data_IF_599650500219
#
_entry.id   IF_599650500219
#
_cell.length_a   1.000
_cell.length_b   1.000
_cell.length_c   1.000
_cell.angle_alpha   90.00
_cell.angle_beta   90.00
_cell.angle_gamma   90.00
#
_symmetry.space_group_name_H-M   'P 1'
#
loop_
_entity.id
_entity.type
_entity.pdbx_description
1 polymer ?
#
# COMPACT_ATOMS: atom_id res chain seq x y z
N UNK A 1 26.56 -11.15 0.38
CA UNK A 1 25.09 -11.74 0.71
C UNK A 1 24.01 -11.83 -0.73
N UNK A 2 23.14 -12.32 -0.93
CA UNK A 2 22.62 -12.46 -1.90
C UNK A 2 20.90 -12.32 -1.66
N UNK A 3 20.77 -11.57 -2.87
CA UNK A 3 18.42 -10.90 -2.90
C UNK A 3 18.30 -12.23 -3.48
N UNK A 4 16.95 -11.68 -3.76
CA UNK A 4 16.07 -13.10 -4.35
C UNK A 4 16.38 -13.47 -5.91
N UNK A 5 17.02 -12.48 -6.61
CA UNK A 5 17.47 -12.38 -8.12
C UNK A 5 18.81 -12.97 -8.33
N UNK A 6 19.38 -13.54 -7.11
CA UNK A 6 21.20 -14.18 -6.88
C UNK A 6 22.19 -12.90 -6.76
N UNK A 7 22.18 -11.68 -7.10
CA UNK A 7 22.62 -10.73 -6.96
C UNK A 7 23.81 -10.43 -6.03
N UNK A 8 24.52 -10.44 -5.91
CA UNK A 8 25.46 -9.70 -4.73
C UNK A 8 25.11 -8.62 -3.95
N UNK A 9 24.46 -9.07 -2.77
CA UNK A 9 24.04 -7.36 -1.81
C UNK A 9 25.08 -7.09 -1.02
N UNK A 10 25.74 -6.00 -0.33
CA UNK A 10 26.20 -5.94 0.76
C UNK A 10 25.20 -5.08 2.27
N UNK A 11 24.57 -4.61 1.70
CA UNK A 11 23.32 -4.44 2.94
C UNK A 11 22.19 -5.20 2.78
N UNK A 12 21.29 -5.37 3.22
CA UNK A 12 19.85 -6.06 3.35
C UNK A 12 19.32 -4.82 4.02
N UNK A 13 18.33 -4.60 3.78
CA UNK A 13 17.10 -3.48 4.15
C UNK A 13 15.87 -3.60 4.83
N UNK A 14 14.95 -4.79 3.48
CA UNK A 14 13.65 -5.30 3.62
C UNK A 14 13.51 -6.60 3.09
N UNK A 15 12.82 -7.06 3.42
CA UNK A 15 11.75 -8.36 2.62
C UNK A 15 10.33 -8.40 3.17
N UNK A 16 9.44 -9.02 1.93
CA UNK A 16 7.90 -9.17 2.40
C UNK A 16 8.32 -10.76 2.25
N UNK A 17 7.43 -11.13 3.04
CA UNK A 17 7.50 -12.87 3.74
C UNK A 17 5.79 -12.95 3.57
N UNK A 18 5.54 -13.99 2.55
CA UNK A 18 4.21 -14.68 3.08
C UNK A 18 4.21 -15.63 4.11
N UNK A 19 3.07 -15.43 4.66
CA UNK A 19 2.93 -16.52 6.21
C UNK A 19 1.77 -17.49 5.59
N UNK A 20 1.62 -18.06 6.37
CA UNK A 20 0.49 -19.67 6.31
C UNK A 20 -0.26 -18.56 7.10
N UNK A 21 -1.65 -18.73 6.04
CA UNK A 21 -2.83 -18.55 6.04
C UNK A 21 -2.96 -16.54 6.00
N UNK A 22 -2.87 -16.14 4.80
CA UNK A 22 -3.27 -15.61 4.02
C UNK A 22 -2.38 -14.02 4.03
N UNK A 23 -1.38 -14.13 5.30
CA UNK A 23 -0.67 -12.68 5.78
C UNK A 23 0.70 -12.57 4.69
N UNK A 24 1.33 -10.95 4.61
CA UNK A 24 2.57 -11.02 4.65
C UNK A 24 3.08 -10.17 5.85
N UNK A 25 4.12 -10.59 6.22
CA UNK A 25 5.22 -9.90 7.20
C UNK A 25 6.12 -8.98 6.35
N UNK A 26 6.54 -8.00 6.75
CA UNK A 26 7.22 -6.82 6.58
C UNK A 26 8.10 -7.51 7.45
N UNK A 27 9.78 -7.39 7.00
CA UNK A 27 11.02 -7.94 7.97
C UNK A 27 12.07 -6.67 7.43
N UNK A 28 12.34 -6.27 8.32
CA UNK A 28 13.54 -5.40 8.57
C UNK A 28 14.70 -5.96 8.89
N UNK A 29 15.75 -4.85 8.56
CA UNK A 29 17.44 -4.93 9.14
C UNK A 29 17.64 -5.05 10.51
N UNK A 30 17.69 -5.67 11.64
CA UNK A 30 17.96 -5.34 12.98
C UNK A 30 18.33 -4.05 13.49
N UNK A 31 19.65 -3.97 12.92
CA UNK A 31 20.49 -2.69 13.34
C UNK A 31 19.83 -1.53 12.43
N UNK A 32 19.01 -1.58 11.53
CA UNK A 32 18.39 -0.23 11.02
C UNK A 32 17.45 -0.08 12.01
N UNK A 33 16.33 -1.53 12.70
CA UNK A 33 15.54 -1.78 13.02
C UNK A 33 15.60 -0.49 14.59
N UNK A 34 16.77 -1.04 15.35
CA UNK A 34 17.20 -0.58 16.25
C UNK A 34 17.05 1.22 16.74
N UNK A 35 17.67 1.31 15.83
CA UNK A 35 17.72 3.12 15.32
C UNK A 35 16.88 3.82 14.66
N UNK A 36 15.60 3.34 14.13
CA UNK A 36 14.22 3.78 14.04
C UNK A 36 13.77 4.89 14.93
N UNK A 37 13.90 6.06 14.62
CA UNK A 37 12.59 6.86 15.21
C UNK A 37 11.74 7.02 15.38
N UNK A 38 10.10 7.47 15.82
CA UNK A 38 8.83 7.46 15.68
C UNK A 38 8.28 8.42 14.33
N UNK A 39 9.39 9.36 13.77
CA UNK A 39 8.98 10.37 12.96
C UNK A 39 9.05 9.28 11.47
N UNK A 40 10.25 8.50 11.25
CA UNK A 40 10.47 7.51 10.43
C UNK A 40 9.59 6.04 10.71
N UNK A 41 9.41 5.56 11.44
CA UNK A 41 8.45 4.69 11.81
C UNK A 41 7.16 4.38 11.36
N UNK A 42 6.51 6.42 11.46
CA UNK A 42 5.25 6.52 10.81
C UNK A 42 5.09 7.09 9.81
N UNK A 43 6.26 7.24 8.98
CA UNK A 43 5.90 7.58 7.40
C UNK A 43 6.11 6.13 6.78
N UNK A 44 6.95 5.37 7.25
CA UNK A 44 7.70 3.80 6.96
C UNK A 44 6.12 3.22 6.55
N UNK A 45 5.22 3.03 7.96
CA UNK A 45 4.43 2.33 8.22
C UNK A 45 3.10 2.52 7.41
N UNK A 46 2.54 3.35 6.16
CA UNK A 46 1.38 3.48 5.81
C UNK A 46 2.18 3.12 4.00
N UNK A 47 3.72 3.36 4.29
CA UNK A 47 3.88 2.39 2.24
C UNK A 47 4.24 1.50 2.18
N UNK A 48 4.65 0.45 3.82
CA UNK A 48 4.51 -0.83 4.01
C UNK A 48 3.70 -0.92 3.99
N UNK A 49 2.00 -1.07 4.37
CA UNK A 49 0.73 -1.59 4.29
C UNK A 49 0.32 -1.49 3.15
N UNK A 50 0.51 -0.15 1.94
CA UNK A 50 0.65 -0.37 0.21
C UNK A 50 0.77 -1.40 -0.22
N UNK A 51 2.50 -1.75 0.28
CA UNK A 51 2.62 -3.03 -0.24
C UNK A 51 2.59 -4.22 0.00
N UNK A 52 2.28 -3.88 1.47
CA UNK A 52 1.25 -5.46 1.38
C UNK A 52 0.19 -6.04 1.28
N UNK A 53 -0.45 -4.93 0.77
CA UNK A 53 -2.06 -5.01 0.25
C UNK A 53 -2.09 -5.34 -1.31
N UNK A 54 -0.86 -4.60 -1.94
CA UNK A 54 -0.71 -4.70 -3.57
C UNK A 54 -0.23 -6.39 -3.50
N UNK A 55 1.18 -6.84 -2.87
CA UNK A 55 1.76 -7.61 -2.74
C UNK A 55 0.76 -9.23 -2.35
N UNK A 56 -0.30 -8.73 -1.40
CA UNK A 56 -1.45 -9.91 -1.10
C UNK A 56 -2.24 -10.49 -2.41
N UNK A 57 -2.61 -9.31 -3.26
CA UNK A 57 -3.58 -10.21 -4.46
C UNK A 57 -2.64 -11.30 -5.32
N UNK A 58 -1.20 -10.73 -5.04
CA UNK A 58 -0.77 -11.46 -6.42
C UNK A 58 0.08 -12.64 -5.70
N UNK A 59 -0.19 -12.88 -4.22
CA UNK A 59 0.43 -14.00 -3.73
C UNK A 59 0.31 -15.23 -4.09
N UNK A 60 -0.49 -15.66 -4.61
CA UNK A 60 -0.56 -17.10 -4.96
C UNK A 60 0.07 -17.07 -6.59
N UNK A 61 0.89 -16.06 -6.91
CA UNK A 61 1.54 -16.54 -8.32
C UNK A 61 3.18 -16.45 -7.86
N UNK A 62 3.47 -15.55 -6.52
CA UNK A 62 5.01 -16.11 -5.98
C UNK A 62 5.22 -17.44 -5.94
N UNK A 63 6.78 -17.78 -6.23
CA UNK A 63 7.42 -18.97 -5.98
C UNK A 63 8.09 -19.26 -5.05
N UNK A 64 8.11 -18.69 -3.87
CA UNK A 64 8.55 -18.56 -3.16
C UNK A 64 8.36 -17.83 -1.53
N UNK A 65 8.76 -18.41 -0.24
CA UNK A 65 8.63 -17.11 0.76
C UNK A 65 8.61 -15.79 0.61
N UNK A 66 9.56 -15.38 0.15
CA UNK A 66 10.04 -13.78 -0.39
C UNK A 66 9.19 -13.64 -1.34
N UNK A 67 8.02 -12.70 -0.83
CA UNK A 67 7.36 -12.35 -2.32
C UNK A 67 8.28 -10.39 -3.20
N UNK A 68 8.98 -10.54 -2.58
CA UNK A 68 9.35 -8.54 -2.25
C UNK A 68 10.64 -8.24 -1.55
N UNK A 69 12.03 -8.17 -1.97
CA UNK A 69 13.28 -7.60 -1.07
C UNK A 69 14.08 -6.14 -1.52
N UNK A 70 14.46 -5.77 -0.84
CA UNK A 70 14.81 -4.48 -1.12
C UNK A 70 16.67 -4.71 -0.26
N UNK A 71 17.35 -4.25 -0.79
CA UNK A 71 19.10 -4.50 -0.59
C UNK A 71 20.19 -3.09 -1.35
N UNK A 72 20.65 -3.03 -0.46
CA UNK A 72 21.74 -2.14 -1.61
C UNK A 72 23.09 -2.91 -1.97
N UNK A 73 23.08 -2.86 -3.36
CA UNK A 73 24.05 -3.81 -3.95
C UNK A 73 25.79 -3.63 -3.31
N UNK A 74 26.59 -4.20 -4.05
CA UNK A 74 27.92 -4.29 -3.81
C UNK A 74 28.47 -2.88 -4.71
N UNK A 75 27.78 -2.15 -4.86
CA UNK A 75 27.84 -1.03 -6.31
C UNK A 75 27.29 0.18 -5.53
N UNK A 76 26.54 0.10 -4.05
CA UNK A 76 25.88 1.06 -3.57
C UNK A 76 24.82 1.36 -4.07
N UNK A 77 24.21 0.88 -5.11
CA UNK A 77 23.23 1.56 -5.51
C UNK A 77 21.92 0.66 -4.82
N UNK A 78 20.61 1.15 -4.50
CA UNK A 78 19.46 0.37 -4.35
C UNK A 78 19.22 -0.59 -4.97
N UNK A 79 18.70 -1.88 -4.53
CA UNK A 79 18.03 -3.08 -5.96
C UNK A 79 16.75 -3.38 -4.96
N UNK A 80 15.51 -3.48 -5.82
CA UNK A 80 14.29 -3.87 -5.28
C UNK A 80 13.84 -5.15 -6.33
N UNK A 81 13.57 -6.18 -6.06
CA UNK A 81 13.47 -7.33 -6.71
C UNK A 81 12.37 -8.09 -6.35
N UNK A 82 11.66 -8.57 -7.21
CA UNK A 82 9.94 -9.57 -6.63
C UNK A 82 10.38 -10.91 -6.93
N UNK A 83 9.72 -11.64 -6.33
CA UNK A 83 9.51 -13.25 -6.91
C UNK A 83 9.98 -13.95 -8.31
N UNK A 84 10.48 -14.69 -8.60
CA UNK A 84 10.98 -14.62 -9.75
C UNK A 84 9.83 -14.77 -10.93
N UNK A 85 9.17 -14.12 -11.99
CA UNK A 85 8.02 -13.93 -13.19
C UNK A 85 6.83 -13.20 -12.10
N UNK A 86 7.48 -12.94 -10.94
CA UNK A 86 5.71 -12.37 -10.24
C UNK A 86 5.83 -10.92 -11.01
N UNK A 87 6.71 -10.24 -11.30
CA UNK A 87 6.72 -8.98 -12.00
C UNK A 87 6.07 -8.33 -13.26
N UNK A 88 5.62 -9.63 -13.69
CA UNK A 88 4.52 -9.94 -15.57
C UNK A 88 3.30 -9.97 -15.03
N UNK A 89 2.88 -10.13 -13.72
CA UNK A 89 1.54 -10.23 -13.77
C UNK A 89 1.58 -8.95 -13.10
N UNK A 90 1.81 -7.84 -12.83
CA UNK A 90 1.06 -6.09 -12.67
C UNK A 90 1.29 -5.57 -13.84
N UNK A 91 0.09 -4.55 -13.62
CA UNK A 91 -0.30 -3.74 -14.25
C UNK A 91 0.86 -2.71 -14.20
N UNK A 92 1.63 -1.91 -15.33
CA UNK A 92 2.59 -0.96 -15.79
C UNK A 92 2.41 -0.23 -14.62
N UNK A 93 1.82 0.66 -14.19
CA UNK A 93 1.43 1.84 -12.83
C UNK A 93 1.13 1.43 -11.76
N UNK A 94 0.93 0.02 -11.27
CA UNK A 94 0.83 -0.50 -10.36
C UNK A 94 2.14 -0.90 -9.43
N UNK A 95 2.67 -1.51 -10.59
CA UNK A 95 4.36 -2.09 -10.53
C UNK A 95 4.87 -0.71 -10.34
N UNK A 96 5.25 0.13 -11.32
CA UNK A 96 5.69 1.67 -11.13
C UNK A 96 5.50 2.01 -9.61
N UNK A 97 4.26 2.02 -9.10
CA UNK A 97 4.07 2.78 -7.61
C UNK A 97 4.23 1.82 -6.46
N UNK A 98 4.29 0.48 -6.69
CA UNK A 98 4.55 -0.24 -5.57
C UNK A 98 6.78 -0.49 -5.53
N UNK A 99 6.98 -0.21 -6.51
CA UNK A 99 8.32 -0.13 -6.90
C UNK A 99 9.58 1.35 -6.45
N UNK A 100 8.00 2.16 -6.65
CA UNK A 100 8.46 3.44 -5.89
C UNK A 100 8.39 3.82 -4.57
N UNK A 101 7.07 3.36 -3.75
CA UNK A 101 7.12 2.97 -2.24
C UNK A 101 7.84 2.39 -1.57
N UNK A 102 8.41 0.63 -2.29
CA UNK A 102 9.63 0.36 -2.09
C UNK A 102 11.04 1.01 -1.85
N UNK A 103 11.00 1.99 -2.90
CA UNK A 103 12.61 3.29 -2.88
C UNK A 103 12.23 4.21 -2.00
N UNK A 104 11.13 4.72 -1.94
CA UNK A 104 11.05 5.43 -0.71
C UNK A 104 10.92 4.88 0.80
N UNK A 105 10.84 3.66 1.03
CA UNK A 105 11.04 2.83 2.66
C UNK A 105 12.72 2.73 2.50
N UNK A 106 13.37 2.18 1.37
CA UNK A 106 14.44 2.67 1.14
C UNK A 106 15.41 3.64 1.67
N UNK A 107 15.14 4.73 0.55
CA UNK A 107 15.32 5.91 1.02
C UNK A 107 14.92 6.56 2.82
N UNK A 108 14.17 6.25 3.10
CA UNK A 108 13.85 6.53 4.75
C UNK A 108 14.84 5.47 5.90
N UNK A 109 15.28 4.14 5.43
CA UNK A 109 15.77 3.50 6.66
C UNK A 109 17.43 4.03 6.14
N UNK A 110 17.77 4.08 4.58
CA UNK A 110 19.06 5.02 4.71
C UNK A 110 19.33 6.52 5.57
N UNK A 111 18.24 7.11 5.64
CA UNK A 111 18.57 8.16 6.50
C UNK A 111 18.95 7.79 8.04
N UNK A 112 18.31 6.59 8.25
CA UNK A 112 18.16 6.06 9.72
C UNK A 112 19.71 5.73 9.91
N UNK A 113 20.60 5.23 8.88
CA UNK A 113 21.81 4.19 8.89
C UNK A 113 22.88 5.73 8.66
N UNK A 114 22.55 6.89 8.11
CA UNK A 114 23.65 8.02 8.02
C UNK A 114 23.67 8.80 9.24
N UNK A 115 22.73 8.50 9.87
CA UNK A 115 22.25 9.18 11.33
C UNK A 115 22.84 8.22 12.47
N UNK A 116 22.68 7.29 12.36
CA UNK A 116 23.43 5.99 13.37
C UNK A 116 24.44 5.86 13.57
N UNK A 117 25.68 6.35 12.61
CA UNK A 117 27.00 6.06 11.81
C UNK A 117 26.92 4.18 12.21
N UNK A 118 26.40 3.69 11.46
CA UNK A 118 25.78 2.42 11.79
C UNK A 118 27.02 1.63 10.67
N UNK A 119 27.93 0.38 11.07
CA UNK A 119 28.64 -0.08 10.13
C UNK A 119 27.72 -0.99 9.87
N UNK A 120 27.34 -1.68 8.86
CA UNK A 120 26.42 -2.49 8.75
C UNK A 120 27.43 -3.78 8.95
N UNK A 121 27.19 -4.51 10.13
CA UNK A 121 27.63 -6.30 10.29
C UNK A 121 27.41 -6.97 8.95
N UNK A 122 28.49 -7.49 8.17
CA UNK A 122 28.49 -8.64 7.16
C UNK A 122 27.87 -9.89 8.44
N UNK A 123 26.52 -9.75 8.07
CA UNK A 123 26.39 -11.39 7.58
C UNK A 123 25.81 -12.22 9.17
N UNK A 124 24.99 -11.64 9.86
CA UNK A 124 24.15 -12.16 11.15
C UNK A 124 22.55 -12.56 10.44
N UNK A 125 22.12 -13.14 10.00
CA UNK A 125 21.13 -13.74 9.91
C UNK A 125 20.86 -14.48 11.48
N UNK A 126 20.09 -13.64 12.55
CA UNK A 126 19.52 -14.46 13.44
C UNK A 126 18.19 -14.34 12.75
N UNK A 127 17.19 -15.50 13.29
CA UNK A 127 15.88 -15.12 13.30
C UNK A 127 15.26 -14.28 14.89
N UNK A 128 15.40 -12.98 14.40
CA UNK A 128 14.74 -12.41 15.60
C UNK A 128 12.96 -12.38 15.93
N UNK A 129 12.72 -12.56 16.98
CA UNK A 129 11.29 -12.56 17.59
C UNK A 129 10.34 -12.02 16.54
N UNK A 130 9.45 -12.02 15.74
CA UNK A 130 9.03 -11.65 14.72
C UNK A 130 8.38 -9.80 15.01
N UNK A 131 8.65 -8.65 14.79
CA UNK A 131 8.39 -7.69 14.41
C UNK A 131 7.27 -7.02 15.25
N UNK A 132 7.19 -7.27 16.39
CA UNK A 132 5.23 -6.84 16.88
C UNK A 132 4.58 -5.67 16.48
N UNK A 133 4.71 -5.70 15.31
CA UNK A 133 3.47 -4.79 14.64
C UNK A 133 2.67 -4.68 16.01
N UNK A 134 2.82 -4.18 16.96
CA UNK A 134 1.19 -3.11 17.58
C UNK A 134 0.64 -2.26 16.71
N UNK A 135 0.63 -2.29 15.32
CA UNK A 135 0.14 -1.54 14.40
C UNK A 135 -1.48 -1.04 15.33
N UNK A 136 -0.96 0.72 15.87
CA UNK A 136 -2.36 1.16 15.51
C UNK A 136 -3.12 1.07 14.55
N UNK A 137 -4.34 0.43 14.21
CA UNK A 137 -5.01 0.34 13.23
C UNK A 137 -5.02 2.01 12.21
N UNK A 138 -5.40 2.84 13.65
CA UNK A 138 -5.84 4.09 13.38
C UNK A 138 -4.49 4.80 12.87
N UNK A 139 -3.62 4.75 13.36
CA UNK A 139 -2.21 5.26 13.02
C UNK A 139 -1.72 4.94 11.61
N UNK A 140 -2.08 3.45 11.14
CA UNK A 140 -1.82 3.29 9.89
C UNK A 140 -2.86 4.23 8.82
N UNK A 141 -3.88 4.11 9.28
CA UNK A 141 -5.23 4.65 8.76
C UNK A 141 -5.22 6.38 8.54
N UNK A 142 -4.84 7.07 9.31
CA UNK A 142 -4.34 8.55 9.10
C UNK A 142 -3.11 8.19 8.45
N UNK A 143 -2.40 7.59 8.39
CA UNK A 143 -1.13 7.24 7.20
C UNK A 143 -1.39 7.13 5.77
N UNK A 144 -2.61 6.79 5.58
CA UNK A 144 -2.37 5.77 4.25
C UNK A 144 -3.45 7.70 4.04
N UNK A 145 -4.32 8.13 4.55
CA UNK A 145 -5.23 9.03 4.12
C UNK A 145 -4.05 10.11 3.66
N UNK A 146 -3.19 10.38 4.62
CA UNK A 146 -2.28 11.60 4.30
C UNK A 146 -1.34 11.10 2.92
N UNK A 147 -0.82 9.67 2.61
CA UNK A 147 -0.12 9.40 1.61
C UNK A 147 -0.94 9.61 0.22
N UNK A 148 -2.12 8.99 0.59
CA UNK A 148 -3.52 9.12 -0.67
C UNK A 148 -3.61 10.86 -0.97
N UNK A 149 -3.87 11.80 -0.02
CA UNK A 149 -3.75 12.87 -0.27
C UNK A 149 -2.48 13.77 -1.25
N UNK A 150 -1.27 13.40 -0.69
CA UNK A 150 0.09 13.41 -1.44
C UNK A 150 0.05 13.16 -2.71
N UNK A 151 0.04 12.20 -2.88
CA UNK A 151 -0.06 11.49 -4.54
C UNK A 151 -0.97 11.65 -5.19
N UNK A 152 -2.69 12.62 -4.62
CA UNK A 152 -3.06 13.09 -5.73
C UNK A 152 -2.43 14.04 -5.90
N UNK A 153 -2.15 14.90 -4.81
CA UNK A 153 -1.87 16.21 -5.60
C UNK A 153 -0.75 16.23 -6.14
N UNK A 154 -0.19 14.94 -6.17
CA UNK A 154 1.50 14.84 -7.31
C UNK A 154 0.34 14.67 -8.32
N UNK A 155 -0.43 13.82 -8.18
CA UNK A 155 -1.17 13.49 -10.29
C UNK A 155 -1.88 14.44 -10.26
N UNK A 156 -2.19 15.43 -9.85
CA UNK A 156 -3.22 16.93 -10.34
C UNK A 156 -2.47 17.85 -10.61
N UNK A 157 -1.18 17.48 -9.94
CA UNK A 157 -0.09 18.48 -10.50
C UNK A 157 0.25 17.87 -11.79
N UNK A 158 0.55 16.90 -12.12
CA UNK A 158 1.60 16.55 -13.43
C UNK A 158 0.23 16.19 -14.33
N UNK A 159 -0.92 16.24 -14.12
CA UNK A 159 -2.14 16.12 -14.96
C UNK A 159 -2.36 17.72 -15.90
N UNK A 160 -2.47 18.89 -14.71
CA UNK A 160 -2.11 20.27 -15.42
C UNK A 160 -0.81 20.21 -16.22
N UNK A 161 0.35 19.81 -16.11
CA UNK A 161 1.74 19.98 -16.43
C UNK A 161 1.24 19.42 -17.78
N UNK A 162 0.88 17.86 -18.36
CA UNK A 162 0.68 17.23 -19.05
C UNK A 162 -0.79 17.59 -20.45
N UNK A 163 -1.51 18.44 -19.86
CA UNK A 163 -2.67 19.19 -20.31
C UNK A 163 -3.73 18.13 -20.94
N UNK A 164 -3.96 17.01 -20.03
CA UNK A 164 -4.65 16.05 -20.37
C UNK A 164 -6.18 16.56 -20.10
N UNK A 165 -6.84 15.99 -21.01
CA UNK A 165 -8.46 15.94 -21.02
C UNK A 165 -9.25 15.28 -19.62
N UNK A 166 -8.96 14.34 -19.24
CA UNK A 166 -9.64 13.49 -18.30
C UNK A 166 -8.78 13.80 -16.50
N UNK A 167 -9.74 14.61 -15.49
CA UNK A 167 -8.81 14.84 -14.63
C UNK A 167 -8.57 13.21 -14.02
N UNK A 168 -7.69 13.03 -13.31
CA UNK A 168 -7.52 11.96 -12.50
C UNK A 168 -8.09 11.57 -11.74
N UNK A 169 -9.36 10.14 -11.04
CA UNK A 169 -9.90 10.10 -10.26
C UNK A 169 -11.50 10.54 -10.26
N UNK A 170 -12.29 10.54 -8.82
CA UNK A 170 -13.36 11.35 -9.29
C UNK A 170 -13.26 12.65 -8.73
N UNK A 171 -14.45 13.02 -9.18
CA UNK A 171 -15.12 14.34 -8.24
C UNK A 171 -14.89 15.09 -7.00
N UNK A 172 -14.66 15.32 -5.94
CA UNK A 172 -14.95 15.55 -4.56
C UNK A 172 -16.22 15.34 -4.48
N UNK A 173 -16.16 14.19 -3.69
CA UNK A 173 -17.54 13.80 -3.16
C UNK A 173 -18.19 14.75 -1.67
N UNK A 174 -19.36 15.29 -2.07
CA UNK A 174 -20.18 16.04 -0.88
C UNK A 174 -20.71 15.14 -0.20
N UNK A 175 -20.99 15.29 1.15
CA UNK A 175 -22.00 14.64 2.15
C UNK A 175 -23.27 13.98 1.74
N UNK A 176 -23.70 15.31 0.71
CA UNK A 176 -25.11 14.88 0.14
C UNK A 176 -24.85 13.89 -1.10
N UNK A 177 -23.96 13.66 -1.79
CA UNK A 177 -23.59 13.04 -2.73
C UNK A 177 -23.53 10.80 -1.98
N UNK A 178 -23.21 11.59 -0.88
CA UNK A 178 -23.37 9.84 0.25
C UNK A 178 -24.57 9.78 0.49
N UNK A 179 -24.74 7.95 0.57
CA UNK A 179 -25.50 7.76 2.16
C UNK A 179 -25.58 8.24 3.13
N UNK A 180 -26.96 8.22 3.97
CA UNK A 180 -26.56 9.36 5.35
C UNK A 180 -26.13 8.09 6.48
N UNK A 181 -25.27 9.20 7.05
CA UNK A 181 -24.09 8.86 8.26
C UNK A 181 -22.79 8.08 7.15
N UNK A 182 -22.66 8.06 5.98
CA UNK A 182 -21.54 7.76 5.24
C UNK A 182 -20.62 9.03 5.08
N UNK A 183 -19.33 9.16 5.24
CA UNK A 183 -18.19 10.17 5.19
C UNK A 183 -17.30 9.33 4.24
N UNK A 184 -16.98 10.14 2.95
CA UNK A 184 -15.27 9.86 2.22
C UNK A 184 -14.38 10.52 2.63
N UNK A 185 -13.74 9.53 2.68
CA UNK A 185 -12.35 9.91 2.87
C UNK A 185 -10.59 9.56 1.44
N UNK A 186 -10.22 10.19 1.48
CA UNK A 186 -8.97 10.33 0.36
C UNK A 186 -7.82 9.15 0.74
N UNK A 187 -8.12 7.54 0.02
CA UNK A 187 -7.09 6.51 0.16
C UNK A 187 -6.10 5.97 -0.38
N UNK A 188 -4.71 5.28 -0.43
CA UNK A 188 -4.34 5.44 -1.31
C UNK A 188 -4.12 3.61 -1.37
N UNK A 189 -3.77 3.40 -3.00
CA UNK A 189 -3.89 2.02 -3.61
C UNK A 189 -2.85 2.29 -4.87
N UNK A 190 -1.84 1.19 -5.13
CA UNK A 190 -1.34 0.94 -5.90
C UNK A 190 -2.16 1.03 -7.46
N UNK A 191 -3.11 0.70 -6.99
CA UNK A 191 -4.19 0.42 -8.66
C UNK A 191 -4.18 1.53 -8.93
N UNK A 192 -5.03 2.80 -8.49
CA UNK A 192 -5.15 3.99 -8.83
C UNK A 192 -6.01 4.79 -7.42
N UNK A 193 -6.58 5.53 -8.11
CA UNK A 193 -7.13 6.46 -7.21
C UNK A 193 -7.81 6.07 -6.34
N UNK A 194 -8.07 6.37 -4.95
CA UNK A 194 -8.49 5.69 -3.99
C UNK A 194 -8.88 6.43 -3.44
N UNK A 195 -10.53 5.89 -2.89
CA UNK A 195 -11.70 6.89 -1.92
C UNK A 195 -12.05 5.54 -0.61
N UNK A 196 -12.26 5.88 0.33
CA UNK A 196 -12.43 5.30 1.30
C UNK A 196 -13.96 5.70 2.28
N UNK A 197 -14.21 4.55 2.30
CA UNK A 197 -15.93 5.02 3.06
C UNK A 197 -16.09 4.36 4.25
N UNK A 198 -16.69 5.00 5.14
CA UNK A 198 -17.29 4.74 6.48
C UNK A 198 -18.00 5.39 6.79
N UNK A 199 -18.67 4.74 8.15
CA UNK A 199 -20.14 5.19 8.36
C UNK A 199 -19.97 5.59 9.76
N UNK A 200 -20.70 6.68 10.67
CA UNK A 200 -20.54 6.63 11.56
C UNK A 200 -20.78 5.86 12.86
N UNK A 201 -21.82 4.94 12.83
CA UNK A 201 -21.83 3.74 13.81
C UNK A 201 -21.39 2.71 13.42
N UNK A 202 -21.26 2.55 12.03
CA UNK A 202 -20.69 0.99 11.90
C UNK A 202 -19.45 1.13 11.44
N UNK A 203 -18.40 2.35 11.55
CA UNK A 203 -17.65 2.35 11.40
C UNK A 203 -16.84 1.74 9.75
N UNK A 204 -15.65 1.43 9.49
CA UNK A 204 -15.21 1.47 8.06
C UNK A 204 -16.09 0.81 6.89
N UNK A 205 -16.08 0.82 6.39
CA UNK A 205 -17.13 0.09 4.75
C UNK A 205 -16.32 -1.01 4.00
N UNK A 206 -15.60 0.16 3.31
CA UNK A 206 -14.92 -0.39 2.26
C UNK A 206 -14.23 0.52 1.44
N UNK A 207 -13.47 0.51 0.21
CA UNK A 207 -13.23 1.58 -0.65
C UNK A 207 -13.33 1.41 -2.05
N UNK A 208 -13.23 2.39 -2.59
CA UNK A 208 -13.48 2.03 -4.25
C UNK A 208 -12.46 2.52 -4.58
N UNK A 209 -11.39 2.09 -5.49
CA UNK A 209 -10.18 2.50 -6.99
C UNK A 209 -10.65 2.76 -8.17
N UNK A 210 -10.25 3.86 -8.34
CA UNK A 210 -10.63 4.24 -9.74
C UNK A 210 -8.99 3.78 -10.39
N UNK A 211 -9.06 2.99 -11.67
CA UNK A 211 -7.97 2.50 -12.50
C UNK A 211 -7.96 2.88 -13.39
N UNK A 212 -7.27 3.14 -14.06
CA UNK A 212 -6.95 3.62 -15.69
C UNK A 212 -6.67 2.28 -16.35
N UNK A 213 -7.82 2.23 -17.26
CA UNK A 213 -7.60 0.96 -18.22
C UNK A 213 -7.06 1.26 -19.78
N UNK A 214 -7.22 2.66 -20.02
CA UNK A 214 -6.75 3.11 -21.55
C UNK A 214 -6.23 4.61 -21.38
N UNK A 215 -6.26 5.46 -22.57
CA UNK A 215 -5.78 6.72 -22.36
C UNK A 215 -6.83 7.54 -22.01
N UNK A 216 -8.23 7.52 -22.16
CA UNK A 216 -9.24 7.84 -21.76
C UNK A 216 -10.59 6.73 -20.98
N UNK A 217 -9.80 5.35 -20.68
CA UNK A 217 -10.87 4.63 -20.36
C UNK A 217 -10.12 4.47 -18.78
N UNK A 218 -11.30 4.41 -17.49
CA UNK A 218 -11.19 4.42 -16.14
C UNK A 218 -12.38 3.04 -15.93
N UNK A 219 -11.97 2.31 -14.89
CA UNK A 219 -12.59 1.15 -14.36
C UNK A 219 -12.46 1.33 -12.57
N UNK A 220 -13.61 1.20 -12.60
CA UNK A 220 -14.24 1.38 -10.85
C UNK A 220 -14.06 0.18 -10.39
N UNK A 221 -13.13 -0.08 -9.14
CA UNK A 221 -13.51 -1.22 -8.43
C UNK A 221 -13.71 -0.94 -7.15
N UNK A 222 -14.70 -1.55 -6.67
CA UNK A 222 -15.10 -1.55 -5.07
C UNK A 222 -14.50 -2.81 -3.98
N UNK A 223 -13.99 -2.40 -3.09
CA UNK A 223 -13.25 -3.25 -2.00
C UNK A 223 -14.34 -3.39 -0.53
N UNK A 224 -15.24 -4.29 -0.20
CA UNK A 224 -15.47 -4.00 0.97
C UNK A 224 -15.03 -4.80 2.29
N UNK A 225 -14.66 -3.68 3.14
CA UNK A 225 -14.58 -4.33 4.65
C UNK A 225 -15.00 -5.39 5.32
N UNK A 226 -15.08 -6.57 5.14
CA UNK A 226 -15.40 -7.32 6.38
C UNK A 226 -14.51 -7.78 7.61
N UNK A 227 -15.18 -7.50 8.39
CA UNK A 227 -14.67 -7.67 9.76
C UNK A 227 -13.72 -9.31 9.78
N UNK A 228 -12.71 -9.61 10.76
CA UNK A 228 -12.57 -10.66 10.91
C UNK A 228 -13.34 -11.88 11.69
N UNK A 229 -14.39 -11.54 11.63
CA UNK A 229 -15.53 -12.21 12.46
C UNK A 229 -16.17 -13.60 11.49
N UNK A 230 -15.61 -14.60 11.62
CA UNK A 230 -16.35 -15.65 10.67
C UNK A 230 -17.57 -16.25 10.52
N UNK A 231 -18.85 -14.85 10.91
CA UNK A 231 -19.83 -15.14 11.59
C UNK A 231 -20.48 -14.14 11.09
N UNK A 232 -21.58 -13.85 9.84
CA UNK A 232 -22.20 -12.84 9.06
C UNK A 232 -23.09 -12.08 10.37
N UNK A 233 -22.49 -11.28 11.42
CA UNK A 233 -23.07 -10.71 12.29
C UNK A 233 -23.99 -9.45 11.56
N UNK A 234 -25.25 -9.19 12.47
CA UNK A 234 -25.96 -8.05 12.28
C UNK A 234 -25.38 -7.03 11.41
N UNK A 235 -24.69 -6.71 12.01
CA UNK A 235 -23.63 -5.70 11.61
C UNK A 235 -22.71 -5.71 10.42
N UNK A 236 -22.77 -6.60 9.72
CA UNK A 236 -21.98 -6.89 8.40
C UNK A 236 -22.76 -6.75 7.55
N UNK A 237 -24.01 -7.46 7.91
CA UNK A 237 -25.26 -7.45 6.44
C UNK A 237 -25.43 -5.63 6.36
N UNK A 238 -25.67 -4.90 7.53
CA UNK A 238 -25.97 -3.51 7.70
C UNK A 238 -24.70 -2.67 6.72
N UNK A 239 -23.20 -3.38 7.24
CA UNK A 239 -22.21 -2.79 6.56
C UNK A 239 -22.23 -2.94 4.77
N UNK A 240 -23.04 -4.34 4.20
CA UNK A 240 -22.59 -4.89 3.15
C UNK A 240 -23.82 -3.85 2.32
N UNK A 241 -25.08 -3.65 2.68
CA UNK A 241 -26.27 -3.10 2.32
C UNK A 241 -26.20 -1.51 2.42
N UNK A 242 -25.37 -0.81 3.12
CA UNK A 242 -24.67 0.80 3.29
C UNK A 242 -23.66 0.87 2.05
N UNK A 243 -22.95 -0.60 2.28
CA UNK A 243 -21.81 -0.14 1.14
C UNK A 243 -22.18 -0.47 -0.84
N UNK A 244 -23.28 -1.14 -0.87
CA UNK A 244 -23.52 -1.10 -2.22
C UNK A 244 -24.52 -0.17 -2.01
N UNK A 245 -25.18 0.25 -1.31
CA UNK A 245 -25.68 1.80 -1.66
C UNK A 245 -24.69 2.89 -2.10
N UNK A 246 -23.81 3.15 -1.10
CA UNK A 246 -21.92 3.57 -1.82
C UNK A 246 -22.04 3.62 -3.35
N UNK A 247 -21.95 2.61 -3.30
CA UNK A 247 -20.87 2.05 -4.55
C UNK A 247 -22.62 2.50 -6.22
N UNK A 248 -23.62 1.79 -5.79
CA UNK A 248 -24.52 2.48 -6.96
C UNK A 248 -24.49 4.02 -7.08
N UNK A 249 -24.84 4.42 -5.88
CA UNK A 249 -24.44 6.18 -6.07
C UNK A 249 -23.24 6.14 -7.07
N UNK A 250 -22.43 5.88 -6.92
CA UNK A 250 -20.93 6.50 -7.01
C UNK A 250 -21.04 6.28 -9.14
N UNK A 251 -21.71 4.99 -8.95
CA UNK A 251 -21.40 4.17 -10.59
C UNK A 251 -22.24 5.33 -11.27
N UNK A 252 -23.51 5.79 -10.72
CA UNK A 252 -24.16 6.25 -11.14
C UNK A 252 -23.78 7.41 -11.64
N UNK A 253 -22.70 8.10 -10.84
CA UNK A 253 -22.20 9.81 -11.48
C UNK A 253 -20.92 8.99 -12.06
N UNK A 254 -20.25 8.07 -12.05
CA UNK A 254 -19.12 7.77 -12.94
C UNK A 254 -20.02 7.43 -14.54
N UNK A 255 -20.87 6.49 -14.76
CA UNK A 255 -21.03 6.41 -16.23
C UNK A 255 -22.11 7.64 -16.69
N UNK A 256 -22.43 8.68 -15.99
CA UNK A 256 -22.26 9.82 -16.68
C UNK A 256 -21.30 10.54 -16.76
N UNK A 257 -19.85 10.20 -16.90
CA UNK A 257 -19.18 11.03 -17.37
C UNK A 257 -18.27 10.44 -18.82
#
# INVERSE_FOLDING_TARGET
MKNIAGNDASIFLFRFELRGGNGIDFVLNEAIAADIDQDIDDKIKPLVHACCETLLRYRHLSVGNTIMDGYILATGEFEVMLSKGLGLHFALDEKARLFQDAKNIADLLTEVMDRGSIVPEKGKQRKPPPFKHTTNPEKVKKGLEQLGEAKSLQAELQWIAEGQTIRPGLKPLRPDDLPPGVTASRGYDHRGHCYVFEHRKYGELGRIVMIKAGEQKMLMQADLYLGQENQESTTEKKKKEIFEKVVTTISARFDGL
#
